data_IF_909467981549
#
_entry.id   IF_909467981549
#
_cell.length_a   1.000
_cell.length_b   1.000
_cell.length_c   1.000
_cell.angle_alpha   90.00
_cell.angle_beta   90.00
_cell.angle_gamma   90.00
#
_symmetry.space_group_name_H-M   'P 1'
#
loop_
_entity.id
_entity.type
_entity.pdbx_description
1 polymer ?
#
# COMPACT_ATOMS: atom_id res chain seq x y z
N UNK A 1 -6.93 -17.74 -13.93
CA UNK A 1 -5.61 -18.53 -13.16
C UNK A 1 -5.94 -20.07 -12.44
N UNK A 2 -6.14 -21.17 -12.89
CA UNK A 2 -5.89 -22.10 -12.10
C UNK A 2 -5.61 -22.28 -11.44
N UNK A 3 -6.07 -23.06 -10.02
CA UNK A 3 -5.52 -23.32 -8.45
C UNK A 3 -4.66 -23.47 -8.89
N UNK A 4 -4.02 -24.93 -9.58
CA UNK A 4 -2.44 -25.59 -9.69
C UNK A 4 -1.31 -24.30 -10.03
N UNK A 5 -1.94 -23.31 -11.12
CA UNK A 5 -0.72 -22.20 -11.06
C UNK A 5 -0.51 -21.08 -9.69
N UNK A 6 -1.73 -21.23 -9.50
CA UNK A 6 -1.44 -20.29 -8.26
C UNK A 6 -0.83 -20.89 -6.86
N UNK A 7 -0.83 -22.26 -6.81
CA UNK A 7 0.13 -23.19 -5.91
C UNK A 7 1.72 -23.13 -6.45
N UNK A 8 1.73 -22.96 -7.94
CA UNK A 8 3.09 -22.72 -8.50
C UNK A 8 4.17 -21.68 -7.90
N UNK A 9 3.22 -20.47 -7.55
CA UNK A 9 3.91 -19.13 -7.33
C UNK A 9 3.91 -18.91 -6.09
N UNK A 10 3.55 -19.79 -5.44
CA UNK A 10 3.53 -19.98 -3.52
C UNK A 10 4.96 -19.40 -2.99
N UNK A 11 5.34 -18.34 -2.30
CA UNK A 11 6.08 -18.15 -1.91
C UNK A 11 7.63 -17.87 -2.64
N UNK A 12 7.61 -17.20 -3.91
CA UNK A 12 8.35 -16.71 -4.76
C UNK A 12 7.61 -15.32 -4.84
N UNK A 13 9.27 -14.74 -5.14
CA UNK A 13 9.44 -13.43 -4.87
C UNK A 13 8.49 -12.64 -5.83
N UNK A 14 7.69 -11.48 -5.80
CA UNK A 14 6.46 -10.73 -6.51
C UNK A 14 7.04 -9.67 -7.49
N UNK A 15 7.24 -9.55 -8.92
CA UNK A 15 7.80 -9.16 -9.38
C UNK A 15 7.62 -7.98 -9.53
N UNK A 16 7.96 -6.63 -10.03
CA UNK A 16 7.70 -5.41 -10.46
C UNK A 16 6.03 -5.17 -11.39
N UNK A 17 6.08 -5.73 -12.10
CA UNK A 17 4.25 -5.64 -12.42
C UNK A 17 3.29 -5.44 -11.78
N UNK A 18 3.19 -6.96 -10.71
CA UNK A 18 3.05 -7.35 -9.45
C UNK A 18 2.52 -6.35 -8.31
N UNK A 19 3.72 -5.77 -8.48
CA UNK A 19 3.64 -4.55 -7.10
C UNK A 19 3.02 -3.23 -7.81
N UNK A 20 3.35 -3.05 -9.10
CA UNK A 20 2.71 -1.93 -9.69
C UNK A 20 1.53 -1.72 -9.59
N UNK A 21 0.81 -2.71 -10.21
CA UNK A 21 -0.72 -2.80 -10.27
C UNK A 21 -1.15 -2.96 -8.82
N UNK A 22 -0.39 -3.91 -8.00
CA UNK A 22 -1.63 -3.70 -6.70
C UNK A 22 -1.03 -2.76 -6.09
N UNK A 23 -0.26 -1.65 -6.59
CA UNK A 23 -0.08 -0.48 -6.01
C UNK A 23 -1.34 0.50 -6.64
N UNK A 24 -1.38 0.38 -7.99
CA UNK A 24 -2.20 1.15 -8.79
C UNK A 24 -3.71 1.01 -8.14
N UNK A 25 -3.99 -0.25 -7.67
CA UNK A 25 -5.13 -0.52 -7.15
C UNK A 25 -5.37 -0.04 -6.11
N UNK A 26 -4.78 0.10 -5.19
CA UNK A 26 -4.82 0.68 -3.61
C UNK A 26 -4.66 1.78 -4.00
N UNK A 27 -3.98 2.59 -4.95
CA UNK A 27 -4.18 4.41 -5.58
C UNK A 27 -5.26 4.64 -5.58
N UNK A 28 -6.41 4.22 -5.96
CA UNK A 28 -7.40 3.97 -6.80
C UNK A 28 -8.89 4.47 -5.36
N UNK A 29 -8.36 2.66 -4.79
CA UNK A 29 -9.44 2.17 -3.38
C UNK A 29 -9.18 3.67 -2.24
N UNK A 30 -7.70 3.93 -2.34
CA UNK A 30 -7.18 4.67 -1.09
C UNK A 30 -7.62 5.88 -1.47
N UNK A 31 -7.79 6.83 -2.49
CA UNK A 31 -8.06 8.26 -3.51
C UNK A 31 -9.60 8.24 -2.79
N UNK A 32 -10.35 7.26 -3.80
CA UNK A 32 -12.08 7.20 -3.36
C UNK A 32 -12.20 7.62 -2.39
N UNK A 33 -11.89 6.20 -1.52
CA UNK A 33 -12.26 5.95 0.09
C UNK A 33 -12.25 7.32 0.52
N UNK A 34 -11.08 8.40 0.62
CA UNK A 34 -11.03 9.68 0.91
C UNK A 34 -11.83 10.51 0.52
N UNK A 35 -11.87 10.64 -0.91
CA UNK A 35 -12.94 11.76 -0.88
C UNK A 35 -14.62 11.34 -0.75
N UNK A 36 -14.80 10.02 -0.47
CA UNK A 36 -16.20 9.43 -0.04
C UNK A 36 -16.33 9.85 1.51
N UNK A 37 -15.09 9.59 2.54
CA UNK A 37 -15.00 9.90 3.77
C UNK A 37 -15.21 12.02 4.17
N UNK A 38 -14.55 12.44 3.27
CA UNK A 38 -14.71 14.15 3.25
C UNK A 38 -16.13 14.41 2.66
N UNK A 39 -16.65 13.71 1.47
CA UNK A 39 -18.12 14.01 1.78
C UNK A 39 -19.10 13.63 2.36
N UNK A 40 -18.80 12.43 3.28
CA UNK A 40 -19.51 11.89 4.21
C UNK A 40 -19.57 12.74 5.27
N UNK A 41 -18.55 13.42 6.18
CA UNK A 41 -18.35 14.58 6.67
C UNK A 41 -18.71 15.55 6.67
N UNK A 42 -18.79 16.41 5.42
CA UNK A 42 -19.54 17.68 4.98
C UNK A 42 -21.27 17.17 5.02
N UNK A 43 -21.70 16.16 4.37
CA UNK A 43 -22.49 15.60 4.86
C UNK A 43 -23.22 15.93 6.38
N UNK A 44 -22.48 15.02 6.86
CA UNK A 44 -23.17 15.03 8.73
C UNK A 44 -23.31 16.52 8.89
N UNK A 45 -22.26 17.40 8.88
CA UNK A 45 -21.65 18.70 9.31
C UNK A 45 -23.14 19.57 8.74
N UNK A 46 -23.82 19.32 7.45
CA UNK A 46 -24.49 19.72 7.14
C UNK A 46 -25.95 19.59 7.85
N UNK A 47 -26.17 17.92 8.25
CA UNK A 47 -27.34 17.79 8.82
C UNK A 47 -27.53 18.51 10.20
N UNK A 48 -26.41 18.57 10.98
CA UNK A 48 -26.31 19.08 12.18
C UNK A 48 -26.45 20.67 12.39
N UNK A 49 -25.55 21.63 11.04
CA UNK A 49 -25.71 22.84 11.10
C UNK A 49 -26.60 23.36 10.40
N UNK A 50 -26.86 23.01 9.44
CA UNK A 50 -27.59 23.30 8.07
C UNK A 50 -26.30 23.61 7.25
N UNK A 51 -25.47 23.84 7.20
CA UNK A 51 -24.31 24.43 5.96
C UNK A 51 -22.97 23.06 5.94
N UNK A 52 -23.12 23.20 4.78
CA UNK A 52 -22.18 21.81 4.23
C UNK A 52 -20.82 22.36 4.25
N UNK A 53 -19.76 21.35 4.88
CA UNK A 53 -18.09 21.98 4.27
C UNK A 53 -17.95 22.08 2.83
N UNK A 54 -17.65 23.19 1.98
CA UNK A 54 -16.78 22.88 0.47
C UNK A 54 -15.29 22.54 0.97
N UNK A 55 -14.69 21.07 0.33
CA UNK A 55 -13.34 21.01 0.18
C UNK A 55 -13.01 21.60 -1.13
N UNK A 56 -12.02 22.61 -0.95
CA UNK A 56 -10.98 23.23 -2.09
C UNK A 56 -10.20 22.40 -2.00
N UNK A 57 -10.25 21.30 -3.42
CA UNK A 57 -9.23 19.96 -3.98
C UNK A 57 -7.73 20.63 -4.22
N UNK A 58 -7.76 22.34 -4.67
CA UNK A 58 -6.75 22.45 -4.43
C UNK A 58 -5.71 23.45 -3.27
N UNK A 59 -6.41 23.20 -2.24
CA UNK A 59 -5.74 23.63 -1.10
C UNK A 59 -4.66 23.11 -0.24
N UNK A 60 -3.78 23.36 -0.15
CA UNK A 60 -2.27 22.85 0.85
C UNK A 60 -2.90 21.69 1.64
N UNK A 61 -3.82 22.13 2.78
CA UNK A 61 -4.10 21.50 3.81
C UNK A 61 -5.32 20.18 3.40
N UNK A 62 -6.03 20.39 1.89
CA UNK A 62 -6.33 18.89 1.93
C UNK A 62 -5.48 18.23 1.17
N UNK A 63 -4.58 19.02 0.12
CA UNK A 63 -3.00 17.88 0.15
C UNK A 63 -2.38 17.33 1.34
N UNK A 64 -2.45 18.05 2.15
CA UNK A 64 -1.58 17.66 3.51
C UNK A 64 -2.81 16.36 3.97
N UNK A 65 -3.77 16.36 4.44
CA UNK A 65 -4.65 15.58 5.06
C UNK A 65 -4.80 14.66 3.75
N UNK A 66 -4.53 14.40 2.53
CA UNK A 66 -4.20 13.00 1.93
C UNK A 66 -2.98 12.45 1.70
N UNK A 67 -2.38 13.26 2.00
CA UNK A 67 -0.93 12.68 2.01
C UNK A 67 -0.77 11.76 4.09
N UNK A 68 -1.65 12.74 4.46
CA UNK A 68 -1.75 11.62 5.96
C UNK A 68 -2.53 10.53 6.10
N UNK A 69 -3.51 10.52 5.26
CA UNK A 69 -3.95 9.26 4.64
C UNK A 69 -3.73 8.48 3.92
N UNK A 70 -2.85 8.76 3.13
CA UNK A 70 -2.12 7.50 2.23
C UNK A 70 -1.27 6.85 3.50
N UNK A 71 -0.32 7.79 4.26
CA UNK A 71 0.32 6.94 5.25
C UNK A 71 -0.27 6.22 6.54
N UNK A 72 -1.57 6.61 6.61
CA UNK A 72 -2.41 5.71 7.41
C UNK A 72 -2.56 4.26 6.89
N UNK A 73 -3.05 4.66 5.52
CA UNK A 73 -3.49 3.65 4.87
C UNK A 73 -2.86 2.47 4.62
N UNK A 74 -1.75 3.01 4.10
CA UNK A 74 -0.60 1.64 3.78
C UNK A 74 0.22 1.33 5.24
N UNK A 75 0.34 2.31 6.34
CA UNK A 75 1.16 1.56 7.43
C UNK A 75 -0.24 0.91 7.87
N UNK A 76 -1.16 1.25 8.35
CA UNK A 76 -2.05 0.41 8.57
C UNK A 76 -1.81 -1.11 8.54
N UNK A 77 -2.07 -1.07 6.64
CA UNK A 77 -2.98 -2.63 6.15
C UNK A 77 -1.21 -3.30 6.61
N UNK A 78 -0.10 -2.78 6.20
CA UNK A 78 1.29 -3.49 6.40
C UNK A 78 1.97 -3.70 7.87
N UNK A 79 1.16 -3.08 8.69
CA UNK A 79 1.32 -3.11 10.24
C UNK A 79 0.37 -4.23 10.43
N UNK A 80 -1.07 -4.23 10.33
CA UNK A 80 -1.91 -5.02 11.02
C UNK A 80 -1.78 -6.57 9.81
N UNK A 81 -1.99 -6.22 8.18
CA UNK A 81 -2.68 -7.66 7.69
C UNK A 81 -1.19 -8.10 6.97
N UNK A 82 -0.17 -7.15 6.77
CA UNK A 82 1.13 -7.85 6.34
C UNK A 82 0.69 -7.47 4.49
N UNK A 83 -0.76 -6.59 3.65
CA UNK A 83 -0.74 -6.98 2.71
C UNK A 83 -1.82 -5.63 2.89
N UNK A 84 -1.96 -4.93 1.92
CA UNK A 84 -3.10 -3.90 1.65
C UNK A 84 -3.96 -4.54 0.48
N UNK A 85 -5.03 -3.65 0.35
CA UNK A 85 -6.21 -4.26 -0.54
C UNK A 85 -5.92 -4.93 -2.23
N UNK A 86 -5.02 -4.38 -2.92
CA UNK A 86 -4.67 -4.36 -4.39
C UNK A 86 -3.59 -5.42 -4.03
N UNK A 87 -2.72 -5.40 -2.64
CA UNK A 87 -1.87 -6.52 -2.74
C UNK A 87 -2.59 -8.16 -2.80
N UNK A 88 -3.98 -7.89 -1.98
CA UNK A 88 -4.80 -8.70 -1.60
C UNK A 88 -5.39 -9.56 -3.16
N UNK A 89 -5.67 -8.59 -3.76
CA UNK A 89 -6.40 -8.81 -5.03
C UNK A 89 -5.25 -9.98 -5.93
N UNK A 90 -4.18 -9.10 -6.00
CA UNK A 90 -2.98 -10.14 -6.65
C UNK A 90 -2.78 -11.23 -6.21
N UNK A 91 -2.94 -11.76 -4.87
CA UNK A 91 -2.20 -12.75 -3.71
C UNK A 91 -1.04 -12.47 -3.62
N UNK A 92 -0.21 -11.51 -3.37
CA UNK A 92 0.83 -10.71 -3.17
C UNK A 92 0.74 -10.50 -1.29
N UNK A 93 1.78 -10.24 -1.00
CA UNK A 93 1.91 -10.67 0.73
C UNK A 93 3.32 -10.00 1.07
N UNK A 94 3.48 -8.74 1.48
CA UNK A 94 4.79 -8.45 2.94
C UNK A 94 5.08 -9.35 4.09
N UNK A 95 6.36 -9.97 3.48
CA UNK A 95 6.71 -10.96 4.83
C UNK A 95 8.31 -10.74 5.39
N UNK A 96 8.92 -10.68 6.25
CA UNK A 96 10.29 -10.89 6.68
C UNK A 96 10.85 -11.35 5.85
N UNK A 97 12.25 -10.72 5.57
CA UNK A 97 13.44 -11.26 4.92
C UNK A 97 13.81 -12.74 5.33
N UNK A 98 13.51 -13.47 6.32
CA UNK A 98 13.63 -14.55 6.85
C UNK A 98 12.47 -15.31 6.64
N UNK A 99 11.16 -14.80 6.38
CA UNK A 99 10.38 -15.63 6.08
C UNK A 99 9.25 -15.56 6.68
N UNK A 100 9.69 -14.85 8.22
CA UNK A 100 8.63 -14.90 9.30
C UNK A 100 7.28 -13.71 8.96
N UNK A 101 6.56 -13.82 9.68
CA UNK A 101 4.88 -13.01 9.79
C UNK A 101 5.60 -11.41 10.16
N UNK A 102 5.40 -10.56 8.93
CA UNK A 102 5.57 -9.00 9.24
C UNK A 102 5.13 -8.26 10.23
N UNK A 103 5.96 -8.03 11.10
CA UNK A 103 6.12 -6.84 12.63
C UNK A 103 5.71 -5.81 12.01
N UNK A 104 4.19 -5.70 13.38
CA UNK A 104 3.97 -4.17 12.84
C UNK A 104 4.88 -2.93 12.55
N UNK A 105 5.99 -2.90 13.49
CA UNK A 105 6.91 -2.00 13.26
C UNK A 105 7.84 -2.00 12.07
N UNK A 106 7.69 -2.83 11.61
CA UNK A 106 8.49 -2.77 10.24
C UNK A 106 7.86 -2.50 8.93
N UNK A 107 6.07 -2.85 9.08
CA UNK A 107 5.44 -2.62 8.30
C UNK A 107 5.29 -1.29 8.46
N UNK A 108 5.31 -0.55 9.72
CA UNK A 108 5.01 1.16 9.61
C UNK A 108 6.47 1.60 9.22
N UNK A 109 7.45 1.42 9.94
CA UNK A 109 8.56 1.58 8.68
C UNK A 109 8.79 1.90 7.35
N UNK A 110 8.27 0.78 6.81
CA UNK A 110 8.23 0.11 5.38
C UNK A 110 7.09 1.51 4.76
N UNK A 111 6.16 2.34 5.49
CA UNK A 111 5.20 3.13 5.10
C UNK A 111 5.86 4.30 4.87
N UNK A 112 6.88 4.71 5.75
CA UNK A 112 7.53 6.00 5.93
C UNK A 112 8.03 5.92 5.19
N UNK A 113 9.68 4.98 4.92
CA UNK A 113 10.64 5.14 3.57
C UNK A 113 9.78 4.91 2.44
N UNK A 114 8.89 4.64 2.12
CA UNK A 114 7.86 4.39 0.95
C UNK A 114 8.27 5.18 0.30
N UNK A 115 8.01 6.55 0.20
CA UNK A 115 8.09 7.80 -0.10
C UNK A 115 9.68 8.01 -0.80
N UNK A 116 10.27 7.58 -0.13
CA UNK A 116 11.59 7.62 -0.50
C UNK A 116 12.55 7.23 -1.79
N UNK A 117 11.70 6.03 -2.02
CA UNK A 117 11.71 4.96 -3.12
C UNK A 117 10.94 5.73 -4.62
N UNK A 118 10.38 6.75 -4.58
CA UNK A 118 9.96 7.85 -5.89
C UNK A 118 10.75 8.88 -5.62
N UNK A 119 11.05 9.70 -4.45
CA UNK A 119 12.10 10.86 -4.43
C UNK A 119 13.30 10.99 -4.82
N UNK A 120 14.19 10.02 -4.96
CA UNK A 120 15.31 9.27 -6.01
C UNK A 120 14.91 8.96 -7.43
N UNK A 121 13.82 9.76 -7.93
CA UNK A 121 14.07 9.48 -9.59
C UNK A 121 13.44 7.99 -9.75
N UNK A 122 12.44 6.94 -8.80
CA UNK A 122 12.23 5.88 -9.03
C UNK A 122 13.53 4.79 -8.77
N UNK A 123 14.76 5.18 -8.73
CA UNK A 123 15.73 4.40 -8.03
C UNK A 123 16.06 3.61 -7.10
N UNK A 124 14.83 3.68 -5.97
CA UNK A 124 14.58 2.53 -5.29
C UNK A 124 13.38 1.84 -5.24
N UNK A 125 13.20 1.91 -6.52
CA UNK A 125 12.38 1.10 -7.25
C UNK A 125 13.16 -0.24 -8.44
N UNK A 126 14.23 1.03 -8.61
CA UNK A 126 15.53 -0.66 -9.57
C UNK A 126 15.69 -1.63 -9.13
N UNK A 127 15.89 -1.86 -7.90
CA UNK A 127 16.03 -3.08 -7.21
C UNK A 127 15.09 -4.38 -7.34
N UNK A 128 13.74 -4.28 -7.49
CA UNK A 128 13.05 -4.64 -7.64
C UNK A 128 13.20 -5.56 -8.88
N UNK A 129 13.71 -4.61 -10.26
CA UNK A 129 13.92 -5.86 -11.49
C UNK A 129 15.27 -6.34 -11.82
N UNK A 130 16.13 -5.66 -11.17
CA UNK A 130 17.72 -6.00 -10.95
C UNK A 130 18.24 -7.35 -10.14
N UNK A 131 17.56 -6.96 -8.76
CA UNK A 131 17.61 -8.18 -7.88
C UNK A 131 16.79 -9.56 -7.88
N UNK A 132 17.68 -11.00 -7.47
CA UNK A 132 16.54 -12.24 -7.71
C UNK A 132 16.15 -12.21 -6.54
N UNK A 133 16.11 -11.01 -5.17
CA UNK A 133 14.88 -11.05 -4.29
C UNK A 133 13.27 -10.27 -4.85
N UNK A 134 13.81 -9.48 -5.78
CA UNK A 134 12.66 -8.07 -6.49
C UNK A 134 12.72 -7.29 -5.25
N UNK A 135 13.61 -6.58 -4.64
CA UNK A 135 13.75 -5.67 -3.59
C UNK A 135 13.31 -4.31 -3.80
N UNK A 136 12.68 -3.67 -3.34
CA UNK A 136 13.07 -1.86 -3.23
C UNK A 136 13.61 -1.66 -1.95
N UNK A 137 14.11 0.06 -2.28
CA UNK A 137 14.74 0.61 -1.02
C UNK A 137 13.84 0.46 0.08
N UNK A 138 12.85 1.00 0.22
CA UNK A 138 11.92 0.25 1.42
C UNK A 138 11.79 -0.57 2.05
N UNK A 139 11.65 -1.82 1.07
CA UNK A 139 11.37 -3.28 1.65
C UNK A 139 13.33 -3.54 1.70
N UNK A 140 14.16 -3.00 1.69
CA UNK A 140 15.51 -3.39 2.00
C UNK A 140 15.94 -2.65 3.58
N UNK A 141 15.23 -1.65 3.82
CA UNK A 141 15.58 -1.10 5.12
C UNK A 141 14.62 -1.32 5.66
N UNK A 142 13.20 -1.67 5.61
CA UNK A 142 12.51 -2.38 6.50
C UNK A 142 12.84 -3.97 7.13
N UNK A 143 13.86 -4.43 6.04
CA UNK A 143 14.14 -5.76 6.09
C UNK A 143 12.84 -6.84 5.65
N UNK A 144 12.17 -6.59 4.80
CA UNK A 144 10.98 -6.58 4.14
C UNK A 144 11.49 -7.63 2.88
N UNK A 145 10.50 -8.59 2.45
CA UNK A 145 10.61 -9.13 1.02
C UNK A 145 8.74 -9.22 0.78
N UNK A 146 8.48 -9.01 -0.52
CA UNK A 146 6.89 -9.18 -0.90
C UNK A 146 7.10 -10.71 -1.89
N UNK A 147 6.13 -11.18 -1.54
CA UNK A 147 5.84 -12.90 -1.93
C UNK A 147 4.33 -12.97 -2.52
N UNK A 148 4.34 -14.50 -3.53
CA UNK A 148 2.79 -14.40 -3.72
C UNK A 148 2.85 -15.39 -2.74
N UNK A 149 1.66 -15.24 -1.89
CA UNK A 149 0.90 -15.95 -0.91
C UNK A 149 -0.64 -16.27 -0.61
N UNK A 150 -1.41 -17.29 -1.93
CA UNK A 150 -2.58 -17.10 -2.04
C UNK A 150 -3.19 -17.79 -0.72
N UNK A 151 -4.06 -17.21 -0.20
CA UNK A 151 -4.77 -17.59 0.86
C UNK A 151 -5.37 -19.26 0.48
N UNK A 152 -4.68 -20.30 0.67
CA UNK A 152 -5.29 -21.61 0.12
C UNK A 152 -6.72 -21.99 1.67
N UNK A 153 -7.83 -22.05 1.48
CA UNK A 153 -8.91 -22.52 2.37
C UNK A 153 -9.06 -23.59 2.31
#
# INVERSE_FOLDING_TARGET
MSAEAALSYQGRYAGAVSRFVAYAIDLAVSTGAFWVALEAISFGVQVVTGHGVSWNRSSGVVAGIFVAWQFLYFGYSWATAGRTVGMGLLGVRVVRADGAVLEPGRGALRALVFPLSFLFCGLGLVGIVVQRENRALHDYIAGTVVVYAWDTR
#
